data_IF_360042061237
#
_entry.id   IF_360042061237
#
_cell.length_a   1.000
_cell.length_b   1.000
_cell.length_c   1.000
_cell.angle_alpha   90.00
_cell.angle_beta   90.00
_cell.angle_gamma   90.00
#
_symmetry.space_group_name_H-M   'P 1'
#
loop_
_entity.id
_entity.type
_entity.pdbx_description
1 polymer ?
#
# COMPACT_ATOMS: atom_id res chain seq x y z
N UNK A 1 -50.52 -23.20 8.03
CA UNK A 1 -50.30 -24.65 8.87
C UNK A 1 -49.51 -25.01 7.87
N UNK A 2 -47.39 -24.65 7.91
CA UNK A 2 -46.63 -25.65 7.33
C UNK A 2 -45.42 -24.84 8.11
N UNK A 3 -45.07 -25.79 8.95
CA UNK A 3 -43.68 -25.32 10.07
C UNK A 3 -42.56 -25.93 9.22
N UNK A 4 -41.47 -25.36 9.43
CA UNK A 4 -40.15 -25.59 9.27
C UNK A 4 -39.28 -24.44 10.22
N UNK A 5 -39.25 -25.54 11.56
CA UNK A 5 -38.15 -25.90 11.88
C UNK A 5 -36.65 -24.98 11.87
N UNK A 6 -36.64 -24.57 12.97
CA UNK A 6 -35.10 -23.76 13.48
C UNK A 6 -34.22 -24.85 13.72
N UNK A 7 -33.20 -24.86 12.59
CA UNK A 7 -31.88 -25.84 12.75
C UNK A 7 -30.79 -24.62 12.95
N UNK A 8 -30.34 -24.12 14.19
CA UNK A 8 -29.29 -23.33 14.86
C UNK A 8 -27.58 -24.43 14.39
N UNK A 9 -26.98 -23.93 14.18
CA UNK A 9 -25.90 -24.18 14.15
C UNK A 9 -25.18 -24.09 15.29
N UNK A 10 -24.79 -25.47 16.02
CA UNK A 10 -24.01 -25.54 17.53
C UNK A 10 -22.42 -24.74 16.82
N UNK A 11 -22.51 -23.90 17.97
CA UNK A 11 -20.74 -23.35 18.05
C UNK A 11 -19.66 -24.43 18.50
N UNK A 12 -18.96 -24.90 17.53
CA UNK A 12 -17.72 -25.76 17.69
C UNK A 12 -16.82 -25.05 18.21
N UNK A 13 -16.48 -25.14 19.68
CA UNK A 13 -14.91 -24.63 19.93
C UNK A 13 -13.57 -24.86 19.09
N UNK A 14 -12.96 -24.09 18.36
CA UNK A 14 -11.56 -24.64 17.83
C UNK A 14 -10.75 -24.69 18.99
N UNK A 15 -9.84 -25.53 19.11
CA UNK A 15 -8.58 -26.13 20.02
C UNK A 15 -8.04 -25.13 20.02
N UNK A 16 -7.04 -24.52 21.08
CA UNK A 16 -5.84 -24.00 20.81
C UNK A 16 -4.47 -24.95 20.01
N UNK A 17 -4.27 -24.40 19.08
CA UNK A 17 -3.02 -25.14 18.76
C UNK A 17 -1.76 -24.30 19.11
N UNK A 18 -1.17 -25.25 20.17
CA UNK A 18 -0.04 -24.86 20.65
C UNK A 18 0.86 -25.41 19.70
N UNK A 19 1.76 -24.81 18.76
CA UNK A 19 2.69 -25.28 17.92
C UNK A 19 4.26 -24.99 18.94
N UNK A 20 4.80 -26.59 18.79
CA UNK A 20 5.84 -26.82 19.43
C UNK A 20 7.46 -26.76 18.72
N UNK A 21 8.10 -25.96 19.38
CA UNK A 21 9.59 -25.37 18.46
C UNK A 21 10.32 -27.30 18.55
N UNK A 22 10.87 -27.56 17.19
CA UNK A 22 11.18 -28.59 17.09
C UNK A 22 12.55 -28.21 16.44
N UNK A 23 13.82 -28.14 17.10
CA UNK A 23 15.27 -27.94 16.21
C UNK A 23 15.48 -29.33 15.70
N UNK A 24 16.26 -29.21 14.35
CA UNK A 24 16.82 -30.77 13.86
C UNK A 24 18.22 -29.69 13.36
N UNK A 25 18.65 -29.67 13.93
CA UNK A 25 20.53 -29.40 13.57
C UNK A 25 21.28 -30.93 12.86
N UNK A 26 21.32 -30.94 11.40
CA UNK A 26 22.20 -31.67 10.85
C UNK A 26 23.20 -30.68 9.86
N UNK A 27 24.47 -31.43 9.68
CA UNK A 27 25.74 -30.44 8.98
C UNK A 27 25.64 -30.71 7.78
N UNK A 28 25.68 -29.70 6.62
CA UNK A 28 26.00 -30.00 5.28
C UNK A 28 27.92 -29.20 5.35
N UNK A 29 28.63 -29.80 4.54
CA UNK A 29 29.80 -29.76 4.31
C UNK A 29 30.38 -28.42 3.33
N UNK A 30 30.64 -27.04 4.47
CA UNK A 30 31.50 -26.25 3.75
C UNK A 30 32.43 -26.56 2.46
N UNK A 31 31.85 -26.15 1.47
CA UNK A 31 32.55 -25.75 0.24
C UNK A 31 32.81 -23.97 0.05
N UNK A 32 33.83 -23.87 0.42
CA UNK A 32 35.07 -22.37 0.30
C UNK A 32 34.46 -22.12 -1.45
N UNK A 33 33.62 -20.80 -0.71
CA UNK A 33 33.17 -19.56 -1.97
C UNK A 33 34.21 -18.99 -1.25
N UNK A 34 35.80 -18.77 -2.04
CA UNK A 34 36.44 -17.31 -2.18
C UNK A 34 35.90 -16.77 -2.49
N UNK A 35 35.35 -15.84 -1.26
CA UNK A 35 35.30 -14.45 -1.55
C UNK A 35 36.73 -13.74 -0.93
N UNK A 36 37.00 -12.52 -1.28
CA UNK A 36 37.81 -11.81 -0.59
C UNK A 36 36.68 -10.81 1.15
N UNK A 37 37.06 -11.11 1.64
CA UNK A 37 36.79 -10.96 2.94
C UNK A 37 36.68 -9.32 3.40
N UNK A 38 35.88 -8.40 2.60
CA UNK A 38 36.01 -6.87 3.51
C UNK A 38 35.80 -7.17 4.60
N UNK A 39 36.59 -7.57 5.79
CA UNK A 39 36.67 -7.20 7.16
C UNK A 39 36.75 -5.78 7.49
N UNK A 40 35.45 -5.19 6.84
CA UNK A 40 35.78 -3.69 8.18
C UNK A 40 34.19 -4.26 9.65
N UNK A 41 34.21 -4.04 10.40
CA UNK A 41 33.80 -4.39 11.33
C UNK A 41 32.41 -4.24 11.13
N UNK A 42 31.93 -5.18 11.14
CA UNK A 42 30.27 -5.70 10.65
C UNK A 42 30.22 -5.84 12.59
N UNK A 43 30.55 -6.03 13.53
CA UNK A 43 30.43 -6.25 14.82
C UNK A 43 29.52 -4.68 15.37
N UNK A 44 29.97 -3.59 14.81
CA UNK A 44 29.49 -2.48 15.25
C UNK A 44 28.47 -1.67 14.45
N UNK A 45 28.06 -2.25 13.24
CA UNK A 45 26.73 -1.95 12.52
C UNK A 45 25.68 -2.40 12.90
N UNK A 46 25.80 -3.94 13.21
CA UNK A 46 24.96 -4.88 14.02
C UNK A 46 24.64 -4.58 15.71
N UNK A 47 25.43 -4.00 16.23
CA UNK A 47 25.24 -3.52 17.48
C UNK A 47 24.68 -2.31 17.48
N UNK A 48 24.86 -1.23 16.43
CA UNK A 48 24.00 -0.33 15.98
C UNK A 48 22.53 -0.63 15.99
N UNK A 49 22.39 -1.47 15.04
CA UNK A 49 21.13 -2.12 14.72
C UNK A 49 20.39 -2.80 15.57
N UNK A 50 21.20 -3.61 16.49
CA UNK A 50 20.71 -4.23 17.62
C UNK A 50 19.64 -3.14 18.58
N UNK A 51 20.48 -2.36 19.07
CA UNK A 51 19.85 -0.69 20.11
C UNK A 51 18.51 -0.36 18.95
N UNK A 52 19.10 -0.20 18.14
CA UNK A 52 17.41 0.57 17.21
C UNK A 52 16.34 -0.05 17.11
N UNK A 53 16.90 -1.36 17.23
CA UNK A 53 15.36 -2.54 16.58
C UNK A 53 14.94 -2.82 18.10
N UNK A 54 15.63 -2.25 19.54
CA UNK A 54 14.93 -3.08 21.02
C UNK A 54 14.72 -1.40 21.09
N UNK A 55 14.78 0.06 21.00
CA UNK A 55 14.43 1.27 21.23
C UNK A 55 15.21 1.93 21.80
N UNK A 56 16.71 1.42 22.01
CA UNK A 56 17.53 2.46 22.63
C UNK A 56 18.17 3.44 21.54
N UNK A 57 17.30 3.94 21.68
CA UNK A 57 17.87 5.31 20.08
C UNK A 57 18.86 6.56 20.62
N UNK A 58 19.44 6.41 21.96
CA UNK A 58 19.99 7.35 22.88
C UNK A 58 21.54 6.70 22.90
N UNK A 59 21.44 5.58 23.23
CA UNK A 59 22.33 4.46 22.87
C UNK A 59 23.11 4.01 21.55
N UNK A 60 21.98 4.10 20.59
CA UNK A 60 22.36 4.47 19.10
C UNK A 60 22.87 5.21 18.58
N UNK A 61 22.05 6.31 18.53
CA UNK A 61 22.85 7.61 18.46
C UNK A 61 24.19 7.53 18.91
N UNK A 62 24.39 7.82 20.34
CA UNK A 62 25.80 7.79 20.74
C UNK A 62 27.10 7.14 19.53
N UNK A 63 26.37 5.48 19.72
CA UNK A 63 27.42 4.50 18.82
C UNK A 63 27.63 4.94 17.10
N UNK A 64 26.44 5.44 16.84
CA UNK A 64 26.37 5.97 15.36
C UNK A 64 27.34 6.89 15.25
N UNK A 65 27.41 7.93 15.95
CA UNK A 65 27.85 9.22 15.86
C UNK A 65 29.37 8.73 15.95
N UNK A 66 30.25 8.06 16.97
CA UNK A 66 31.17 7.49 17.15
C UNK A 66 31.87 6.91 15.75
N UNK A 67 31.16 5.74 15.37
CA UNK A 67 31.42 5.08 14.01
C UNK A 67 31.83 6.27 12.99
N UNK A 68 30.76 6.77 12.17
CA UNK A 68 30.70 7.61 11.82
C UNK A 68 31.91 9.10 11.71
N UNK A 69 32.68 8.75 13.09
CA UNK A 69 34.03 9.30 12.64
C UNK A 69 35.74 9.24 12.67
N UNK A 70 34.87 7.68 12.42
CA UNK A 70 36.14 6.90 12.21
C UNK A 70 37.00 7.30 10.84
N UNK A 71 38.28 7.68 11.03
CA UNK A 71 38.87 8.24 9.51
C UNK A 71 38.83 6.37 8.15
N UNK A 72 38.75 6.72 7.32
CA UNK A 72 38.60 5.63 6.47
C UNK A 72 37.29 4.73 5.99
N UNK A 73 36.13 5.06 6.82
CA UNK A 73 35.21 4.35 7.32
C UNK A 73 34.53 3.88 5.56
N UNK A 74 34.27 2.74 5.38
CA UNK A 74 33.81 2.67 3.69
C UNK A 74 32.51 3.07 3.33
N UNK A 75 32.17 3.90 1.96
CA UNK A 75 31.26 4.41 1.79
C UNK A 75 29.72 3.38 2.09
N UNK A 76 30.09 2.40 1.62
CA UNK A 76 28.63 1.60 2.15
C UNK A 76 28.41 1.39 3.48
N UNK A 77 29.72 1.28 4.28
CA UNK A 77 29.28 0.93 5.69
C UNK A 77 28.98 2.30 6.50
N UNK A 78 29.12 3.68 5.99
CA UNK A 78 28.93 4.76 6.41
C UNK A 78 26.98 4.95 6.21
N UNK A 79 26.95 4.57 4.72
CA UNK A 79 25.00 4.62 4.41
C UNK A 79 24.62 3.76 5.06
N UNK A 80 25.23 2.81 5.59
CA UNK A 80 24.63 1.77 6.53
C UNK A 80 24.04 2.49 8.03
N UNK A 81 24.90 3.06 8.62
CA UNK A 81 24.78 3.70 9.36
C UNK A 81 23.88 5.17 9.41
N UNK A 82 24.13 6.09 8.37
CA UNK A 82 23.70 7.01 7.97
C UNK A 82 21.56 6.33 7.74
N UNK A 83 21.56 5.15 7.20
CA UNK A 83 20.02 5.04 7.24
C UNK A 83 19.53 3.99 8.73
N UNK A 84 20.39 3.83 9.41
CA UNK A 84 19.76 3.20 10.46
C UNK A 84 19.43 4.76 11.78
N UNK A 85 19.99 6.16 11.42
CA UNK A 85 19.40 7.35 11.76
C UNK A 85 18.41 7.89 10.88
N UNK A 86 18.08 7.43 10.09
CA UNK A 86 16.50 8.48 9.42
C UNK A 86 15.73 7.11 9.86
N UNK A 87 15.93 5.88 9.97
CA UNK A 87 14.96 4.47 10.18
C UNK A 87 14.36 5.04 12.15
N UNK A 88 15.74 5.59 13.05
CA UNK A 88 15.28 6.49 14.11
C UNK A 88 14.23 7.31 13.99
N UNK A 89 14.70 8.45 13.09
CA UNK A 89 13.78 9.84 12.98
C UNK A 89 12.78 9.20 12.50
N UNK A 90 12.06 8.18 11.50
CA UNK A 90 11.02 7.52 11.25
C UNK A 90 10.42 7.06 12.07
N UNK A 91 10.62 6.42 12.68
CA UNK A 91 10.11 5.53 14.58
C UNK A 91 10.22 6.64 15.51
N UNK A 92 10.39 7.89 15.79
CA UNK A 92 10.30 8.73 16.88
C UNK A 92 9.22 9.73 16.17
N UNK A 93 8.84 10.00 14.82
CA UNK A 93 7.39 10.61 13.69
C UNK A 93 6.54 9.63 14.06
N UNK A 94 6.39 8.72 13.87
CA UNK A 94 5.74 7.66 13.99
C UNK A 94 4.97 7.38 15.17
N UNK A 95 5.97 6.99 16.02
CA UNK A 95 5.56 6.77 17.76
C UNK A 95 6.08 7.85 18.27
N UNK A 96 5.18 8.76 18.42
CA UNK A 96 5.35 10.21 18.70
C UNK A 96 4.54 10.56 19.83
N UNK A 97 3.45 9.83 20.44
CA UNK A 97 2.11 10.01 21.17
C UNK A 97 2.56 9.49 22.41
N UNK A 98 2.46 10.11 24.04
CA UNK A 98 2.37 9.86 25.12
C UNK A 98 0.95 8.70 24.98
N UNK A 99 0.73 8.34 26.47
CA UNK A 99 -0.41 7.72 26.96
C UNK A 99 -1.46 8.58 27.17
N UNK A 100 -1.29 9.67 27.75
CA UNK A 100 -2.17 10.81 28.09
C UNK A 100 -2.27 11.63 26.51
N UNK A 101 -1.60 11.67 25.88
CA UNK A 101 -1.96 12.55 24.44
C UNK A 101 -2.84 11.45 23.39
N UNK A 102 -2.93 10.09 24.11
CA UNK A 102 -3.42 8.98 23.66
C UNK A 102 -4.79 9.08 24.02
N UNK A 103 -4.94 9.09 24.85
CA UNK A 103 -6.41 9.73 25.97
C UNK A 103 -6.72 10.36 25.59
N UNK A 104 -6.56 11.51 25.45
CA UNK A 104 -7.07 12.90 25.23
C UNK A 104 -7.75 13.35 23.62
N UNK A 105 -6.91 12.50 23.06
CA UNK A 105 -7.34 12.22 21.33
C UNK A 105 -8.46 10.72 21.56
N UNK A 106 -8.52 10.41 22.42
CA UNK A 106 -9.55 9.35 22.20
C UNK A 106 -10.86 10.28 23.18
N UNK A 107 -10.57 10.68 23.94
CA UNK A 107 -12.08 11.51 24.41
C UNK A 107 -12.92 12.64 23.63
N UNK A 108 -11.93 13.16 22.71
CA UNK A 108 -12.83 13.37 21.51
C UNK A 108 -13.79 12.76 20.95
N UNK A 109 -13.91 11.28 21.08
CA UNK A 109 -14.85 10.43 20.68
C UNK A 109 -15.20 9.48 21.74
N UNK A 110 -14.90 9.52 22.54
CA UNK A 110 -15.06 8.21 23.33
C UNK A 110 -15.28 9.77 25.32
N UNK A 111 -16.41 10.39 25.20
CA UNK A 111 -16.34 11.49 26.02
C UNK A 111 -16.43 11.13 27.29
N UNK A 112 -16.63 9.77 27.72
CA UNK A 112 -16.47 9.02 29.44
C UNK A 112 -15.63 8.14 29.83
N UNK A 113 -14.25 8.41 28.80
CA UNK A 113 -13.05 7.09 28.63
C UNK A 113 -12.54 6.92 30.22
N UNK A 114 -12.49 5.99 30.43
CA UNK A 114 -12.19 5.27 31.78
C UNK A 114 -10.79 5.35 31.36
N UNK A 115 -9.72 5.40 32.94
CA UNK A 115 -8.45 4.80 32.84
C UNK A 115 -8.45 3.39 32.73
N UNK A 116 -9.22 2.25 32.95
CA UNK A 116 -9.57 0.84 33.08
C UNK A 116 -9.52 0.62 31.72
N UNK A 117 -10.53 1.54 30.75
CA UNK A 117 -10.34 0.93 29.47
C UNK A 117 -9.24 1.23 28.61
N UNK A 118 -8.98 1.85 28.54
CA UNK A 118 -7.53 2.74 28.07
C UNK A 118 -6.72 1.55 28.60
N UNK A 119 -6.18 1.30 29.50
CA UNK A 119 -5.17 0.06 30.47
C UNK A 119 -5.58 -1.19 29.37
N UNK A 120 -6.69 -1.52 29.40
CA UNK A 120 -7.78 -3.00 29.00
C UNK A 120 -7.42 -2.99 27.20
N UNK A 121 -7.11 -1.73 26.23
CA UNK A 121 -7.38 -1.67 24.85
C UNK A 121 -5.81 -2.06 25.10
N UNK A 122 -4.88 -1.69 25.43
CA UNK A 122 -3.27 -1.42 25.41
C UNK A 122 -3.10 -2.89 25.92
N UNK A 123 -3.83 -3.33 26.59
CA UNK A 123 -3.23 -4.59 27.21
C UNK A 123 -3.40 -5.54 26.46
N UNK A 124 -4.89 -5.69 25.12
CA UNK A 124 -5.11 -6.16 24.19
C UNK A 124 -4.25 -5.94 22.94
N UNK A 125 -3.21 -4.97 22.66
CA UNK A 125 -2.37 -4.73 21.44
C UNK A 125 -3.16 -3.90 20.37
N UNK A 126 -4.29 -3.20 21.33
CA UNK A 126 -5.37 -2.31 20.02
C UNK A 126 -4.74 -0.60 20.16
N UNK A 127 -4.10 -0.31 20.93
CA UNK A 127 -3.09 0.57 20.92
C UNK A 127 -1.40 0.62 20.72
N UNK A 128 -0.97 0.55 18.88
CA UNK A 128 0.08 -0.15 18.51
C UNK A 128 1.03 1.41 19.51
N UNK A 129 2.30 0.71 19.95
CA UNK A 129 2.93 1.22 20.69
C UNK A 129 4.73 0.86 20.91
N UNK A 130 5.73 1.12 21.34
CA UNK A 130 7.32 1.01 21.54
C UNK A 130 7.60 1.28 22.63
N UNK A 131 8.65 0.98 22.92
CA UNK A 131 9.62 1.57 24.51
C UNK A 131 10.86 2.38 23.24
N UNK A 132 10.75 3.42 23.65
CA UNK A 132 12.02 4.18 23.12
C UNK A 132 12.53 4.93 24.18
N UNK A 133 13.32 4.67 24.27
CA UNK A 133 14.87 5.05 25.48
C UNK A 133 14.31 5.36 26.85
N UNK A 134 13.34 3.76 27.07
CA UNK A 134 12.83 3.64 28.37
C UNK A 134 11.01 4.28 28.66
N UNK A 135 10.90 4.72 27.76
CA UNK A 135 9.48 5.72 27.30
C UNK A 135 8.59 4.89 26.60
N UNK A 136 7.18 4.64 27.22
CA UNK A 136 6.06 3.93 26.05
C UNK A 136 5.83 4.88 24.92
N UNK A 137 6.13 4.96 24.08
CA UNK A 137 5.69 5.79 22.87
C UNK A 137 4.28 5.38 22.30
N UNK A 138 3.52 6.08 21.90
CA UNK A 138 2.31 5.40 20.77
C UNK A 138 2.22 6.12 19.45
N UNK A 139 1.77 4.60 18.62
CA UNK A 139 1.80 5.16 16.99
C UNK A 139 0.67 6.19 16.75
N UNK A 140 0.94 7.05 16.28
CA UNK A 140 0.04 8.60 15.84
C UNK A 140 -0.86 8.44 15.57
N UNK A 141 -1.26 7.39 15.17
CA UNK A 141 -2.65 6.82 14.25
C UNK A 141 -3.48 5.96 15.49
N UNK A 142 -2.75 5.34 16.51
CA UNK A 142 -3.39 4.10 17.23
C UNK A 142 -4.99 4.56 17.76
N UNK A 143 -4.84 6.09 18.15
CA UNK A 143 -6.71 6.76 18.77
C UNK A 143 -7.31 6.23 17.95
N UNK A 144 -7.44 6.59 16.13
CA UNK A 144 -8.01 6.42 15.33
C UNK A 144 -8.38 4.76 14.38
N UNK A 145 -7.22 3.82 14.74
CA UNK A 145 -6.97 2.76 14.20
C UNK A 145 -7.97 1.94 15.89
N UNK A 146 -7.57 2.44 16.65
CA UNK A 146 -8.52 1.61 17.78
C UNK A 146 -10.31 1.22 17.23
N UNK A 147 -11.08 2.58 16.54
CA UNK A 147 -12.39 2.34 16.36
C UNK A 147 -12.51 1.29 14.93
N UNK A 148 -11.15 1.31 14.10
CA UNK A 148 -11.15 0.33 13.33
C UNK A 148 -11.11 -1.16 14.14
N UNK A 149 -10.56 -1.84 14.59
CA UNK A 149 -9.98 -2.39 15.70
C UNK A 149 -11.21 -2.93 16.72
N UNK A 150 -11.72 -1.96 17.16
CA UNK A 150 -12.84 -2.80 18.32
C UNK A 150 -13.95 -1.82 17.58
N UNK A 151 -15.01 -3.18 17.90
CA UNK A 151 -16.42 -2.27 18.28
C UNK A 151 -17.25 -1.97 18.99
N UNK A 152 -16.42 -2.24 20.08
CA UNK A 152 -16.61 -1.40 21.82
C UNK A 152 -16.07 -0.60 21.31
N UNK A 153 -15.12 -0.08 20.93
CA UNK A 153 -15.01 1.53 20.58
C UNK A 153 -15.33 2.35 19.80
N UNK A 154 -16.05 1.49 18.81
CA UNK A 154 -17.34 2.31 18.00
C UNK A 154 -18.56 2.25 18.28
N UNK A 155 -18.59 1.39 19.34
CA UNK A 155 -20.48 1.53 20.13
C UNK A 155 -20.51 2.89 20.72
N UNK A 156 -19.05 2.90 21.45
CA UNK A 156 -19.15 4.38 22.72
C UNK A 156 -18.13 5.69 21.39
N UNK A 157 -18.33 5.30 20.63
CA UNK A 157 -17.98 7.08 19.82
C UNK A 157 -19.25 7.41 19.84
N UNK A 158 -19.11 8.91 19.83
CA UNK A 158 -19.96 9.81 19.35
C UNK A 158 -19.87 10.29 18.15
N UNK A 159 -19.38 9.65 17.24
CA UNK A 159 -19.02 9.91 15.52
C UNK A 159 -19.41 8.87 15.23
N UNK A 160 -20.51 8.40 14.51
CA UNK A 160 -20.84 7.64 13.80
C UNK A 160 -19.99 7.45 12.18
N UNK A 161 -18.58 6.18 12.57
CA UNK A 161 -17.98 6.40 11.51
C UNK A 161 -18.44 4.94 10.59
N UNK A 162 -19.00 5.10 9.20
CA UNK A 162 -18.98 4.09 8.68
C UNK A 162 -17.60 3.60 8.36
N UNK A 163 -17.21 2.58 8.87
CA UNK A 163 -15.42 1.98 8.42
C UNK A 163 -16.19 0.73 7.27
N UNK A 164 -15.63 0.90 6.27
CA UNK A 164 -15.60 -0.38 5.56
C UNK A 164 -14.40 -1.24 5.95
N UNK A 165 -14.70 -2.73 6.34
CA UNK A 165 -13.40 -3.49 6.55
C UNK A 165 -12.44 -3.79 5.59
N UNK A 166 -12.60 -3.79 4.43
CA UNK A 166 -11.47 -3.21 3.54
C UNK A 166 -12.26 -1.83 2.20
N UNK A 167 -10.81 -1.21 2.19
CA UNK A 167 -10.91 -0.38 0.75
C UNK A 167 -12.23 -0.76 -0.03
N UNK A 168 -12.56 -1.67 0.11
CA UNK A 168 -13.48 -3.22 -1.40
C UNK A 168 -14.02 -3.65 -0.29
N UNK A 169 -14.88 -4.23 -0.89
CA UNK A 169 -16.09 -5.59 -0.68
C UNK A 169 -15.24 -6.60 -0.66
N UNK A 170 -15.14 -7.40 0.65
CA UNK A 170 -14.59 -8.80 0.77
C UNK A 170 -14.65 -9.50 -0.60
N UNK A 171 -15.15 -9.84 -1.07
CA UNK A 171 -15.48 -10.78 -2.49
C UNK A 171 -14.59 -9.91 -3.69
N UNK A 172 -14.37 -8.39 -3.99
CA UNK A 172 -13.97 -7.88 -5.02
C UNK A 172 -12.44 -8.12 -4.46
N UNK A 173 -11.63 -7.92 -2.82
CA UNK A 173 -10.41 -8.11 -2.54
C UNK A 173 -10.04 -9.66 -2.68
N UNK A 174 -10.92 -10.98 -2.09
CA UNK A 174 -10.58 -11.99 -2.47
C UNK A 174 -10.24 -12.16 -4.07
N UNK A 175 -10.87 -11.10 -4.80
CA UNK A 175 -10.93 -11.74 -6.07
C UNK A 175 -9.10 -11.28 -7.06
N UNK A 176 -8.73 -9.98 -6.38
CA UNK A 176 -7.87 -9.43 -6.58
C UNK A 176 -6.20 -10.20 -6.23
N UNK A 177 -7.10 -10.96 -4.97
CA UNK A 177 -5.91 -11.44 -4.34
C UNK A 177 -5.71 -13.20 -4.84
N UNK A 178 -6.37 -13.54 -5.58
CA UNK A 178 -6.56 -14.80 -6.18
C UNK A 178 -5.77 -14.35 -7.57
N UNK A 179 -6.01 -13.92 -8.51
CA UNK A 179 -5.84 -12.55 -9.64
C UNK A 179 -4.23 -12.90 -9.50
N UNK A 180 -3.88 -12.11 -8.42
CA UNK A 180 -2.27 -11.71 -8.36
C UNK A 180 -1.29 -12.55 -7.95
N UNK A 181 -1.78 -14.30 -7.04
CA UNK A 181 -1.34 -15.23 -6.91
C UNK A 181 -1.36 -15.63 -8.35
N UNK A 182 -2.57 -15.78 -9.59
CA UNK A 182 -2.25 -16.56 -10.71
C UNK A 182 -0.65 -15.77 -11.70
N UNK A 183 -1.15 -14.48 -11.39
CA UNK A 183 -0.06 -13.45 -12.08
C UNK A 183 1.23 -14.05 -11.91
N UNK A 184 1.66 -14.08 -10.55
CA UNK A 184 3.11 -14.87 -10.08
C UNK A 184 3.23 -15.82 -10.26
N UNK A 185 2.51 -16.99 -10.16
CA UNK A 185 2.78 -18.41 -10.68
C UNK A 185 2.89 -18.48 -12.26
N UNK A 186 1.97 -17.72 -12.90
CA UNK A 186 2.04 -17.94 -14.45
C UNK A 186 3.35 -17.33 -14.79
N UNK A 187 3.84 -16.55 -13.96
CA UNK A 187 5.30 -15.16 -14.78
C UNK A 187 6.61 -16.30 -14.23
N UNK A 188 6.04 -17.08 -12.77
CA UNK A 188 7.50 -17.85 -12.56
C UNK A 188 7.52 -18.77 -13.83
N UNK A 189 6.53 -19.66 -13.86
CA UNK A 189 6.05 -20.82 -14.63
C UNK A 189 7.00 -20.66 -16.12
N UNK A 190 6.90 -19.55 -16.37
CA UNK A 190 7.16 -18.95 -18.22
C UNK A 190 8.13 -18.07 -17.92
N UNK A 191 8.74 -17.97 -16.75
CA UNK A 191 10.46 -17.23 -16.90
C UNK A 191 10.08 -15.86 -18.16
N UNK A 192 9.10 -15.17 -17.77
CA UNK A 192 8.21 -13.65 -18.31
C UNK A 192 7.77 -12.95 -17.45
N UNK A 193 8.03 -11.73 -17.01
CA UNK A 193 7.31 -10.95 -16.59
C UNK A 193 5.37 -10.39 -16.63
N UNK A 194 5.25 -10.30 -18.22
CA UNK A 194 4.21 -10.05 -18.86
C UNK A 194 3.20 -11.85 -19.01
N UNK A 195 2.35 -11.60 -18.58
CA UNK A 195 1.12 -12.81 -18.43
C UNK A 195 -0.27 -12.52 -18.47
N UNK A 196 -0.92 -13.34 -18.91
CA UNK A 196 -2.21 -13.08 -18.79
C UNK A 196 -2.82 -12.15 -19.14
N UNK A 197 -2.97 -12.38 -20.65
CA UNK A 197 -3.52 -10.91 -21.72
C UNK A 197 -4.81 -11.68 -21.60
N UNK A 198 -5.71 -9.80 -21.86
CA UNK A 198 -7.11 -9.71 -22.10
C UNK A 198 -7.33 -9.01 -23.02
N UNK A 199 -8.02 -9.28 -23.63
CA UNK A 199 -8.63 -8.06 -25.03
C UNK A 199 -9.72 -7.77 -24.26
N UNK A 200 -9.66 -6.22 -23.75
CA UNK A 200 -10.62 -5.11 -23.59
C UNK A 200 -10.93 -4.26 -24.20
N UNK A 201 -12.60 -4.14 -24.52
CA UNK A 201 -13.53 -2.96 -25.45
C UNK A 201 -13.61 -2.17 -24.19
N UNK A 202 -13.53 -0.78 -24.03
CA UNK A 202 -13.59 0.15 -22.97
C UNK A 202 -14.40 1.45 -24.29
N UNK A 203 -15.30 1.42 -23.50
CA UNK A 203 -15.96 2.77 -23.95
C UNK A 203 -16.16 3.61 -23.00
N UNK A 204 -15.75 5.50 -23.23
CA UNK A 204 -15.25 6.43 -22.43
C UNK A 204 -16.26 7.56 -23.17
N UNK A 205 -17.40 7.77 -21.65
CA UNK A 205 -18.57 9.00 -22.33
C UNK A 205 -17.84 9.94 -21.60
N UNK A 206 -17.83 11.25 -21.97
CA UNK A 206 -18.22 12.87 -21.64
C UNK A 206 -19.03 13.47 -21.47
N UNK A 207 -20.63 13.93 -20.95
CA UNK A 207 -21.34 14.39 -21.16
C UNK A 207 -21.54 15.94 -20.87
N UNK A 208 -21.59 17.01 -21.15
CA UNK A 208 -21.36 18.37 -20.89
C UNK A 208 -23.43 18.60 -21.01
N UNK A 209 -23.51 19.23 -19.36
CA UNK A 209 -24.99 19.44 -19.54
C UNK A 209 -25.70 20.31 -20.50
N UNK A 210 -27.01 20.50 -20.52
CA UNK A 210 -27.85 21.38 -21.57
C UNK A 210 -27.55 22.64 -20.62
N UNK A 211 -27.06 23.86 -21.69
CA UNK A 211 -27.23 25.14 -21.46
C UNK A 211 -26.27 25.46 -20.56
N UNK A 212 -25.16 24.21 -20.34
CA UNK A 212 -23.87 25.21 -19.56
C UNK A 212 -22.73 25.45 -20.19
N UNK A 213 -23.37 25.93 -21.26
CA UNK A 213 -22.42 26.33 -22.40
C UNK A 213 -23.52 27.34 -23.51
N UNK A 214 -23.41 28.24 -23.62
CA UNK A 214 -24.30 28.96 -25.08
C UNK A 214 -24.33 28.53 -25.96
N UNK A 215 -26.17 28.32 -26.63
CA UNK A 215 -25.86 27.84 -27.92
C UNK A 215 -24.92 28.08 -29.26
N UNK A 216 -24.76 27.56 -29.68
CA UNK A 216 -23.62 27.58 -31.26
C UNK A 216 -21.88 28.26 -30.93
N UNK A 217 -22.00 27.72 -29.10
CA UNK A 217 -20.28 27.95 -29.11
C UNK A 217 -19.96 26.07 -29.33
N UNK A 218 -18.45 26.02 -29.99
CA UNK A 218 -17.38 25.17 -29.79
C UNK A 218 -17.10 24.62 -28.46
N UNK A 219 -17.49 23.20 -27.87
CA UNK A 219 -16.99 23.00 -26.92
C UNK A 219 -15.98 21.66 -27.66
N UNK A 220 -14.99 21.75 -26.69
CA UNK A 220 -13.83 21.06 -27.25
C UNK A 220 -13.52 19.77 -25.78
N UNK A 221 -13.01 19.05 -26.09
CA UNK A 221 -12.92 17.73 -25.13
C UNK A 221 -11.63 17.12 -25.62
N UNK A 222 -10.80 16.43 -24.36
CA UNK A 222 -9.97 15.52 -24.58
C UNK A 222 -10.13 14.64 -23.92
N UNK A 223 -10.14 13.06 -24.54
CA UNK A 223 -10.65 12.08 -23.77
C UNK A 223 -9.11 11.31 -23.64
N UNK A 224 -8.95 10.46 -22.77
CA UNK A 224 -7.63 10.07 -22.54
C UNK A 224 -7.56 8.90 -23.63
N UNK A 225 -6.84 8.35 -24.55
CA UNK A 225 -6.24 7.27 -25.17
C UNK A 225 -5.38 6.07 -24.63
N UNK A 226 -4.97 5.38 -24.88
CA UNK A 226 -3.75 4.76 -24.37
C UNK A 226 -3.03 4.61 -25.55
N UNK A 227 -1.29 4.45 -24.43
CA UNK A 227 -0.37 4.25 -25.43
C UNK A 227 0.08 2.64 -25.47
N UNK A 228 0.67 2.53 -26.05
CA UNK A 228 1.42 1.57 -26.39
C UNK A 228 2.76 1.45 -25.14
N UNK A 229 2.46 0.27 -24.36
CA UNK A 229 3.66 0.18 -23.42
C UNK A 229 3.68 -1.60 -23.56
N UNK A 230 5.29 -2.25 -24.21
CA UNK A 230 5.36 -3.13 -24.47
C UNK A 230 5.41 -3.67 -23.58
N UNK A 231 4.73 -5.18 -23.41
CA UNK A 231 4.81 -6.28 -22.08
C UNK A 231 3.00 -5.95 -21.50
N UNK A 232 2.89 -4.69 -21.35
CA UNK A 232 1.71 -4.47 -20.41
C UNK A 232 0.06 -4.06 -21.09
N UNK A 233 0.65 -2.78 -22.37
CA UNK A 233 -0.47 -2.48 -22.98
C UNK A 233 -0.29 -2.39 -25.02
N UNK A 234 -0.70 -3.54 -25.45
CA UNK A 234 -0.71 -3.76 -26.89
C UNK A 234 -1.77 -4.03 -27.43
N UNK A 235 -1.49 -3.99 -28.88
CA UNK A 235 -2.84 -4.21 -30.15
C UNK A 235 -3.83 -3.03 -29.67
N UNK A 236 -3.30 -1.39 -29.48
CA UNK A 236 -4.23 -0.86 -29.67
C UNK A 236 -5.05 -0.55 -30.07
N UNK A 237 -6.30 -0.79 -30.55
CA UNK A 237 -7.01 -0.14 -31.63
C UNK A 237 -8.03 0.90 -31.69
N UNK A 238 -8.44 1.79 -32.38
CA UNK A 238 -9.49 3.12 -32.37
C UNK A 238 -10.72 1.48 -32.69
N UNK A 239 -11.78 2.39 -32.62
CA UNK A 239 -13.46 2.01 -32.46
C UNK A 239 -14.00 2.62 -33.17
N UNK A 240 -14.39 3.72 -32.56
CA UNK A 240 -16.06 4.61 -33.10
C UNK A 240 -15.36 5.51 -32.20
N UNK A 241 -16.18 6.83 -32.39
CA UNK A 241 -15.87 8.02 -31.17
C UNK A 241 -17.56 8.76 -31.73
N UNK A 242 -18.11 9.79 -31.04
CA UNK A 242 -18.85 10.18 -31.18
C UNK A 242 -18.30 11.76 -30.37
N UNK A 243 -18.28 12.70 -31.32
CA UNK A 243 -18.63 12.81 -32.65
C UNK A 243 -17.77 12.00 -33.66
N UNK A 244 -18.06 12.01 -34.95
CA UNK A 244 -17.08 10.63 -35.98
C UNK A 244 -16.06 11.72 -36.13
N UNK A 245 -15.89 13.25 -36.38
CA UNK A 245 -14.62 13.52 -36.65
C UNK A 245 -14.00 14.21 -35.09
N UNK A 246 -12.39 13.40 -35.17
CA UNK A 246 -11.89 13.74 -34.28
C UNK A 246 -10.16 13.94 -34.25
N UNK A 247 -9.72 13.68 -33.17
CA UNK A 247 -7.83 13.75 -33.82
C UNK A 247 -7.34 12.87 -32.48
N UNK A 248 -6.72 11.74 -33.03
CA UNK A 248 -5.62 11.24 -32.02
C UNK A 248 -4.28 11.58 -31.72
N UNK A 249 -3.72 12.07 -30.48
CA UNK A 249 -2.59 12.43 -30.29
C UNK A 249 -1.72 10.85 -30.66
N UNK A 250 -0.36 11.39 -31.62
CA UNK A 250 0.51 10.54 -31.96
C UNK A 250 0.87 9.86 -30.91
N UNK A 251 1.40 8.59 -31.12
CA UNK A 251 1.92 7.45 -30.01
C UNK A 251 3.29 8.09 -28.79
N UNK A 252 4.07 8.93 -29.24
CA UNK A 252 4.96 9.88 -28.75
C UNK A 252 4.58 10.46 -27.57
N UNK A 253 2.94 10.83 -27.26
CA UNK A 253 2.68 11.90 -26.39
C UNK A 253 2.17 10.93 -25.18
N UNK A 254 3.18 11.21 -24.34
CA UNK A 254 3.23 10.24 -22.60
C UNK A 254 1.63 10.34 -22.35
N UNK A 255 0.82 12.09 -22.18
CA UNK A 255 -0.21 11.90 -21.93
C UNK A 255 -1.01 11.57 -23.48
N UNK A 256 -1.63 10.52 -24.03
CA UNK A 256 -2.00 10.24 -24.91
C UNK A 256 -3.72 10.54 -25.08
N UNK A 257 -4.32 11.62 -25.97
CA UNK A 257 -5.76 11.79 -25.77
C UNK A 257 -6.34 11.29 -27.68
N UNK A 258 -7.56 11.80 -27.25
CA UNK A 258 -8.56 11.51 -28.40
C UNK A 258 -8.93 13.64 -28.52
N UNK A 259 -8.73 14.64 -29.04
CA UNK A 259 -9.36 15.68 -29.07
C UNK A 259 -10.69 15.79 -30.25
N UNK A 260 -12.05 16.15 -29.48
CA UNK A 260 -13.12 16.16 -29.92
C UNK A 260 -13.46 17.53 -30.24
N UNK A 261 -13.96 18.42 -30.86
CA UNK A 261 -14.74 19.51 -30.86
C UNK A 261 -16.23 18.93 -31.50
N UNK A 262 -17.19 19.97 -31.01
CA UNK A 262 -18.69 19.80 -31.14
C UNK A 262 -19.02 21.33 -30.55
N UNK A 263 -20.28 22.00 -31.60
CA UNK A 263 -21.52 22.36 -31.23
C UNK A 263 -21.86 22.40 -30.33
N UNK A 264 -22.28 23.41 -29.38
CA UNK A 264 -23.42 23.12 -28.05
C UNK A 264 -25.28 24.13 -28.64
N UNK A 265 -25.70 22.79 -28.37
CA UNK A 265 -27.46 22.87 -28.88
C UNK A 265 -28.16 23.05 -27.67
N UNK A 266 -28.90 24.31 -27.83
CA UNK A 266 -29.95 25.48 -26.50
C UNK A 266 -30.70 24.11 -26.30
N UNK A 267 -31.06 23.82 -25.23
CA UNK A 267 -31.49 22.51 -24.27
C UNK A 267 -31.25 20.97 -24.57
N UNK A 268 -30.05 21.15 -24.88
CA UNK A 268 -29.53 19.68 -25.34
C UNK A 268 -28.20 19.44 -24.62
N UNK A 269 -27.77 18.24 -23.91
CA UNK A 269 -26.74 18.09 -23.64
C UNK A 269 -26.03 17.56 -25.17
N UNK A 270 -24.06 18.23 -24.14
CA UNK A 270 -23.02 17.88 -25.21
C UNK A 270 -22.37 16.52 -25.18
N UNK A 271 -22.61 15.53 -25.90
CA UNK A 271 -21.70 14.37 -25.59
C UNK A 271 -20.57 14.14 -26.84
N UNK A 272 -19.62 13.46 -25.87
CA UNK A 272 -18.56 12.64 -26.48
C UNK A 272 -18.28 11.26 -25.96
N UNK A 273 -17.58 10.65 -26.77
CA UNK A 273 -17.11 9.13 -26.52
C UNK A 273 -16.28 8.94 -27.17
N UNK A 274 -15.93 7.82 -26.77
CA UNK A 274 -14.65 7.21 -27.72
C UNK A 274 -14.64 5.68 -27.27
N UNK A 275 -14.58 5.07 -28.32
CA UNK A 275 -14.54 3.14 -27.59
C UNK A 275 -13.14 2.94 -28.70
N UNK A 276 -12.46 2.28 -28.24
CA UNK A 276 -11.53 1.33 -28.16
C UNK A 276 -11.24 -0.13 -27.68
N UNK A 277 -10.09 -0.50 -27.96
CA UNK A 277 -10.23 -2.21 -27.55
C UNK A 277 -8.57 -2.12 -27.53
N UNK A 278 -7.82 -2.57 -26.31
CA UNK A 278 -6.53 -2.73 -25.66
C UNK A 278 -6.69 -4.45 -25.37
N UNK A 279 -5.18 -5.04 -25.32
CA UNK A 279 -5.03 -5.94 -24.97
C UNK A 279 -3.77 -5.78 -24.23
N UNK A 280 -4.39 -5.95 -22.66
CA UNK A 280 -3.75 -5.49 -20.93
C UNK A 280 -3.23 -6.97 -20.83
N UNK A 281 -1.83 -6.95 -20.18
CA UNK A 281 -1.34 -8.00 -19.61
C UNK A 281 -0.83 -7.88 -18.11
N UNK A 282 -1.05 -8.29 -17.23
CA UNK A 282 -0.76 -8.33 -16.17
C UNK A 282 0.94 -8.88 -16.11
N UNK A 283 1.26 -7.71 -15.18
CA UNK A 283 2.89 -7.91 -14.74
C UNK A 283 3.22 -8.32 -13.40
N UNK A 284 4.24 -8.85 -13.29
CA UNK A 284 5.18 -9.79 -12.21
C UNK A 284 6.19 -9.02 -12.60
N UNK A 285 7.59 -8.42 -11.15
CA UNK A 285 8.75 -8.19 -11.22
C UNK A 285 8.43 -8.70 -10.50
N UNK A 286 10.00 -9.46 -10.21
CA UNK A 286 10.95 -9.79 -8.68
C UNK A 286 11.80 -8.69 -8.70
N UNK A 287 11.34 -7.97 -7.00
CA UNK A 287 12.61 -7.01 -6.79
C UNK A 287 13.90 -7.43 -6.03
N UNK A 288 14.77 -7.36 -6.63
CA UNK A 288 16.19 -7.90 -5.72
C UNK A 288 16.58 -6.69 -5.18
N UNK A 289 16.48 -6.76 -3.93
CA UNK A 289 17.17 -5.80 -2.98
C UNK A 289 18.42 -5.22 -3.49
N UNK A 290 19.52 -5.95 -3.63
CA UNK A 290 20.93 -5.67 -3.81
C UNK A 290 20.85 -4.82 -5.29
N UNK A 291 19.76 -5.05 -6.24
CA UNK A 291 20.04 -4.11 -7.44
C UNK A 291 19.09 -2.69 -7.60
N UNK A 292 18.56 -2.42 -6.24
CA UNK A 292 17.84 -1.18 -5.84
C UNK A 292 18.99 -0.15 -6.20
N UNK A 293 18.46 0.78 -6.83
CA UNK A 293 19.28 2.16 -6.91
C UNK A 293 18.07 3.51 -6.65
N UNK A 294 18.42 4.17 -6.49
CA UNK A 294 17.75 5.88 -6.39
C UNK A 294 17.32 6.11 -8.18
N UNK A 295 16.18 5.87 -8.21
CA UNK A 295 15.24 6.85 -9.00
C UNK A 295 16.04 8.13 -9.58
N UNK A 296 16.81 8.12 -10.92
CA UNK A 296 17.42 9.05 -11.62
C UNK A 296 16.06 10.11 -11.88
N UNK A 297 15.83 10.79 -11.22
CA UNK A 297 14.34 11.49 -11.53
C UNK A 297 14.46 12.92 -12.23
#
# INVERSE_FOLDING_TARGET
MLRIRDLSPTRAKLPRAVMLAVLLAMPLPAAASGLPSVATDNGDLNAAVGLVTVGQFHAAETRIDADLKQPELPANTRRAFEFQRERMARMRYDFSLTADQVKSKLREQIQDLADSDFARWDAQGLLEHLAIDGERMYFKRSPSNLFRLSAEARARSTTVASFVDGGLPKEVHDHYIDYDQKTIQQALAAGRSSVLPQRVRVTQKLTVDADAVPAGQILRAWIPYPRVIAGQQENIRFVTSEPSKHRIAPESALQRTIHFERRAQAGKPTVFSATYEVTLHSQYRAIDADKVVPAKI
#
